data_IF_860996208909
#
_entry.id   IF_860996208909
#
_cell.length_a   1.000
_cell.length_b   1.000
_cell.length_c   1.000
_cell.angle_alpha   90.00
_cell.angle_beta   90.00
_cell.angle_gamma   90.00
#
_symmetry.space_group_name_H-M   'P 1'
#
loop_
_entity.id
_entity.type
_entity.pdbx_description
1 polymer ?
#
# COMPACT_ATOMS: atom_id res chain seq x y z
N UNK A 1 12.43 -9.69 14.30
CA UNK A 1 11.12 -9.34 13.38
C UNK A 1 10.70 -10.24 12.60
N UNK A 2 9.51 -11.04 12.21
CA UNK A 2 8.99 -11.76 11.46
C UNK A 2 9.27 -11.15 10.02
N UNK A 3 9.44 -12.54 9.20
CA UNK A 3 9.70 -12.04 7.72
C UNK A 3 8.62 -11.42 6.99
N UNK A 4 7.74 -12.55 7.27
CA UNK A 4 6.01 -11.91 6.48
C UNK A 4 5.67 -10.88 6.93
N UNK A 5 6.38 -10.35 7.93
CA UNK A 5 5.70 -8.97 8.56
C UNK A 5 6.51 -7.83 7.63
N UNK A 6 7.81 -7.90 7.62
CA UNK A 6 9.05 -6.87 6.90
C UNK A 6 8.38 -7.23 5.33
N UNK A 7 7.72 -8.29 4.74
CA UNK A 7 7.56 -8.14 3.42
C UNK A 7 6.32 -7.52 2.99
N UNK A 8 5.20 -7.40 3.68
CA UNK A 8 3.93 -6.84 3.72
C UNK A 8 4.25 -5.58 4.03
N UNK A 9 5.05 -4.68 4.80
CA UNK A 9 5.82 -3.70 5.38
C UNK A 9 5.86 -3.11 4.04
N UNK A 10 7.44 -4.04 3.20
CA UNK A 10 7.99 -3.13 2.13
C UNK A 10 7.19 -3.29 0.78
N UNK A 11 5.76 -4.19 0.77
CA UNK A 11 4.85 -3.82 0.01
C UNK A 11 3.93 -2.70 -0.35
N UNK A 12 3.73 -2.36 1.49
CA UNK A 12 2.91 -1.11 1.25
C UNK A 12 3.91 0.49 0.97
N UNK A 13 5.22 0.07 1.24
CA UNK A 13 6.05 1.29 1.06
C UNK A 13 6.12 1.56 -0.13
N UNK A 14 6.52 0.19 -0.86
CA UNK A 14 6.02 0.15 -2.71
C UNK A 14 5.28 0.66 -3.22
N UNK A 15 3.90 0.21 -2.81
CA UNK A 15 2.53 0.62 -3.10
C UNK A 15 2.33 2.27 -3.02
N UNK A 16 2.84 2.45 -1.63
CA UNK A 16 2.99 4.25 -1.56
C UNK A 16 3.73 4.80 -2.32
N UNK A 17 4.70 4.88 -2.47
CA UNK A 17 5.88 5.65 -3.70
C UNK A 17 5.43 5.48 -4.55
N UNK A 18 4.70 4.12 -5.23
CA UNK A 18 4.15 4.23 -6.62
C UNK A 18 2.95 5.32 -7.22
N UNK A 19 2.15 5.29 -5.16
CA UNK A 19 0.90 6.16 -5.85
C UNK A 19 1.51 7.73 -5.61
N UNK A 20 2.28 7.76 -4.77
CA UNK A 20 3.17 9.12 -4.65
C UNK A 20 3.82 9.67 -5.67
N UNK A 21 4.31 8.52 -6.10
CA UNK A 21 4.74 9.26 -7.96
C UNK A 21 4.06 9.49 -9.28
N UNK A 22 2.70 9.02 -8.93
CA UNK A 22 1.83 9.33 -9.93
C UNK A 22 0.90 10.77 -9.68
N UNK A 23 0.83 10.52 -7.84
CA UNK A 23 0.73 12.03 -7.70
C UNK A 23 1.14 13.26 -7.94
N UNK A 24 2.10 13.53 -8.09
CA UNK A 24 3.42 13.93 -8.08
C UNK A 24 3.28 14.35 -9.89
N UNK A 25 3.61 12.94 -10.28
CA UNK A 25 3.37 13.88 -12.00
C UNK A 25 2.15 14.00 -12.42
N UNK A 26 1.02 13.65 -11.59
CA UNK A 26 -0.50 14.43 -11.88
C UNK A 26 -0.88 15.75 -11.50
N UNK A 27 -0.68 16.57 -11.00
CA UNK A 27 -0.84 17.56 -10.32
C UNK A 27 -2.10 17.94 -10.69
N UNK A 28 -3.17 18.13 -9.56
CA UNK A 28 -4.71 18.89 -9.52
C UNK A 28 -5.25 17.45 -10.49
N UNK A 29 -4.58 16.35 -10.21
CA UNK A 29 -5.71 15.36 -10.36
C UNK A 29 -6.15 15.17 -12.00
N UNK A 30 -5.07 15.07 -12.66
CA UNK A 30 -4.84 15.21 -14.20
C UNK A 30 -4.79 13.49 -14.02
N UNK A 31 -4.06 13.16 -15.09
CA UNK A 31 -3.93 11.67 -15.46
C UNK A 31 -4.88 10.82 -15.00
N UNK A 32 -5.41 9.47 -15.54
CA UNK A 32 -6.28 8.74 -15.41
C UNK A 32 -6.76 8.30 -14.15
N UNK A 33 -8.05 8.63 -14.24
CA UNK A 33 -8.76 8.44 -12.82
C UNK A 33 -8.98 6.78 -12.62
N UNK A 34 -8.74 5.99 -13.58
CA UNK A 34 -9.09 4.65 -13.89
C UNK A 34 -7.38 4.41 -12.68
N UNK A 35 -6.25 4.43 -13.15
CA UNK A 35 -4.96 4.30 -12.62
C UNK A 35 -4.98 4.61 -11.66
N UNK A 36 -5.34 6.34 -11.27
CA UNK A 36 -5.41 6.52 -9.76
C UNK A 36 -6.56 5.72 -9.01
N UNK A 37 -7.18 4.89 -9.33
CA UNK A 37 -8.48 4.73 -8.46
C UNK A 37 -7.34 3.17 -7.91
N UNK A 38 -6.76 2.62 -9.43
CA UNK A 38 -6.21 1.27 -8.89
C UNK A 38 -4.93 1.55 -7.86
N UNK A 39 -4.45 2.27 -8.29
CA UNK A 39 -3.16 2.68 -7.02
C UNK A 39 -3.96 2.72 -5.47
N UNK A 40 -4.39 3.73 -5.22
CA UNK A 40 -5.24 3.55 -4.23
C UNK A 40 -5.77 2.10 -3.43
N UNK A 41 -6.66 1.77 -4.42
CA UNK A 41 -6.82 0.67 -4.10
C UNK A 41 -5.88 -0.66 -3.63
N UNK A 42 -4.65 -0.61 -4.35
CA UNK A 42 -3.30 -1.29 -3.99
C UNK A 42 -2.95 -0.88 -2.52
N UNK A 43 -3.16 0.19 -2.61
CA UNK A 43 -2.56 0.42 -1.07
C UNK A 43 -3.41 0.44 0.46
N UNK A 44 -4.39 0.20 -0.06
CA UNK A 44 -5.87 -0.43 1.00
C UNK A 44 -5.54 -2.08 0.94
N UNK A 45 -5.06 -2.15 -0.27
CA UNK A 45 -4.80 -3.78 -0.14
C UNK A 45 -3.94 -4.64 0.87
N UNK A 46 -2.76 -3.81 0.41
CA UNK A 46 -1.77 -3.83 1.26
C UNK A 46 -1.65 -3.67 2.76
N UNK A 47 -2.30 -2.71 3.14
CA UNK A 47 -2.74 -2.49 4.47
C UNK A 47 -3.67 -3.08 5.43
N UNK A 48 -4.47 -3.23 4.20
CA UNK A 48 -5.41 -5.11 4.68
C UNK A 48 -4.51 -6.08 4.88
N UNK A 49 -4.13 -6.60 4.01
CA UNK A 49 -3.07 -7.88 4.42
C UNK A 49 -2.25 -7.39 5.39
N UNK A 50 -1.53 -6.47 5.32
CA UNK A 50 -0.88 -5.91 7.43
C UNK A 50 -1.59 -6.29 8.08
N UNK A 51 -3.03 -5.69 8.71
CA UNK A 51 -4.05 -5.61 9.15
C UNK A 51 -4.39 -7.13 9.48
N UNK A 52 -4.33 -7.78 8.64
CA UNK A 52 -5.26 -9.34 9.16
C UNK A 52 -3.87 -10.17 9.43
N UNK A 53 -2.67 -10.23 8.74
CA UNK A 53 -1.70 -10.72 9.18
C UNK A 53 -1.84 -10.24 11.17
N UNK A 54 -1.84 -9.39 11.17
CA UNK A 54 -1.20 -8.83 12.84
C UNK A 54 -2.57 -9.37 13.45
N UNK A 55 -3.50 -9.88 12.99
CA UNK A 55 -4.75 -9.95 13.66
C UNK A 55 -4.78 -11.40 14.04
N UNK A 56 -4.37 -12.31 12.76
CA UNK A 56 -3.65 -13.70 13.12
C UNK A 56 -2.61 -13.72 13.62
N UNK A 57 -1.99 -12.82 14.29
CA UNK A 57 -0.51 -12.75 14.90
C UNK A 57 -0.54 -12.09 16.54
N UNK A 58 -1.12 -11.94 16.73
CA UNK A 58 -1.33 -10.77 18.41
C UNK A 58 0.16 -10.55 19.05
N UNK A 59 0.57 -11.74 19.05
CA UNK A 59 2.05 -11.81 19.69
C UNK A 59 3.27 -10.58 18.63
N UNK A 60 3.17 -10.24 17.57
CA UNK A 60 3.73 -9.11 16.61
C UNK A 60 2.67 -7.92 17.21
N UNK A 61 2.18 -7.82 18.38
CA UNK A 61 2.30 -6.04 18.87
C UNK A 61 3.04 -6.02 20.18
#
# INVERSE_FOLDING_TARGET
MDEKFKELLSEIYRTEDEKRRFVRGNPRGSGDRRERRFLYDEVERARKALRDYKRMNPHLY
#
